data_IF_622985480873
#
_entry.id   IF_622985480873
#
_cell.length_a   1.000
_cell.length_b   1.000
_cell.length_c   1.000
_cell.angle_alpha   90.00
_cell.angle_beta   90.00
_cell.angle_gamma   90.00
#
_symmetry.space_group_name_H-M   'P 1'
#
loop_
_entity.id
_entity.type
_entity.pdbx_description
1 polymer ?
#
# COMPACT_ATOMS: atom_id res chain seq x y z
N UNK A 1 5.35 22.43 5.70
CA UNK A 1 6.60 21.73 5.57
C UNK A 1 7.19 21.39 6.96
N UNK A 2 7.56 22.67 7.98
CA UNK A 2 8.31 21.84 9.14
C UNK A 2 7.14 21.25 9.85
N UNK A 3 5.78 21.09 9.60
CA UNK A 3 4.64 20.33 10.38
C UNK A 3 5.15 18.63 10.61
N UNK A 4 4.64 18.63 9.35
CA UNK A 4 4.67 17.03 9.11
C UNK A 4 6.17 16.04 9.59
N UNK A 5 7.60 17.14 9.04
CA UNK A 5 8.43 16.62 9.70
C UNK A 5 8.97 15.97 11.08
N UNK A 6 7.71 16.86 11.75
CA UNK A 6 7.92 16.62 13.46
C UNK A 6 7.07 15.11 13.58
N UNK A 7 6.21 15.06 12.82
CA UNK A 7 5.48 13.38 13.48
C UNK A 7 6.48 12.58 13.40
N UNK A 8 6.56 11.72 14.41
CA UNK A 8 7.25 10.33 14.22
C UNK A 8 6.61 9.99 13.14
N UNK A 9 7.78 8.68 12.07
CA UNK A 9 7.79 7.72 10.91
C UNK A 9 6.47 6.87 11.07
N UNK A 10 6.52 6.50 12.42
CA UNK A 10 5.39 5.74 12.62
C UNK A 10 4.04 5.82 12.44
N UNK A 11 3.74 6.91 12.90
CA UNK A 11 2.39 7.57 13.12
C UNK A 11 2.00 7.79 11.86
N UNK A 12 3.16 8.79 11.02
CA UNK A 12 2.58 8.36 9.15
C UNK A 12 2.56 7.70 8.68
N UNK A 13 3.25 6.23 9.03
CA UNK A 13 3.02 4.87 8.33
C UNK A 13 1.70 4.28 8.72
N UNK A 14 1.36 4.40 9.92
CA UNK A 14 -0.05 4.09 10.36
C UNK A 14 -1.24 4.92 9.71
N UNK A 15 -1.37 6.05 9.47
CA UNK A 15 -1.90 6.91 8.89
C UNK A 15 -2.04 6.16 7.92
N UNK A 16 -1.66 6.54 7.21
CA UNK A 16 -0.91 5.84 5.75
C UNK A 16 -2.02 4.57 5.36
N UNK A 17 -1.65 3.83 6.00
CA UNK A 17 -2.20 2.70 5.98
C UNK A 17 -3.87 2.46 6.55
N UNK A 18 -3.90 3.37 7.28
CA UNK A 18 -5.58 3.64 7.84
C UNK A 18 -6.25 4.28 6.44
N UNK A 19 -5.56 5.29 5.48
CA UNK A 19 -6.09 5.69 4.39
C UNK A 19 -6.35 4.37 3.26
N UNK A 20 -5.11 3.80 3.22
CA UNK A 20 -5.20 2.45 2.32
C UNK A 20 -6.20 1.51 2.50
N UNK A 21 -7.03 1.57 3.99
CA UNK A 21 -8.11 0.53 4.38
C UNK A 21 -9.50 1.18 3.30
N UNK A 22 -9.38 1.82 3.81
CA UNK A 22 -10.93 2.30 2.66
C UNK A 22 -10.73 1.71 1.26
N UNK A 23 -9.74 0.94 0.50
CA UNK A 23 -9.51 0.59 -0.49
C UNK A 23 -10.84 -0.80 -1.05
N UNK A 24 -11.09 -1.15 -0.10
CA UNK A 24 -12.13 -3.07 0.21
C UNK A 24 -13.44 -2.04 -0.51
N UNK A 25 -13.60 -1.35 0.55
CA UNK A 25 -15.12 -0.06 0.00
C UNK A 25 -14.73 0.28 -1.33
N UNK A 26 -14.43 1.16 -1.46
CA UNK A 26 -14.48 1.72 -2.92
C UNK A 26 -14.33 0.96 -4.18
N UNK A 27 -13.61 -0.31 -3.63
CA UNK A 27 -13.75 -1.19 -4.71
C UNK A 27 -15.05 -2.12 -5.23
N UNK A 28 -15.77 -2.34 -3.93
CA UNK A 28 -16.85 -2.91 -3.84
C UNK A 28 -18.05 -2.33 -4.39
N UNK A 29 -17.50 -0.89 -4.56
CA UNK A 29 -18.67 0.14 -5.21
C UNK A 29 -18.53 0.77 -6.29
N UNK A 30 -17.58 0.16 -7.02
CA UNK A 30 -18.09 0.39 -8.57
C UNK A 30 -18.41 -0.55 -9.09
N UNK A 31 -19.40 -0.13 -10.49
CA UNK A 31 -20.82 -0.81 -10.78
C UNK A 31 -20.79 -0.69 -12.31
N UNK A 32 -19.47 -0.54 -13.27
CA UNK A 32 -19.44 -0.64 -14.88
C UNK A 32 -18.23 -0.56 -15.24
N UNK A 33 -16.80 0.25 -14.78
CA UNK A 33 -15.87 0.48 -14.85
C UNK A 33 -14.65 -0.94 -15.00
N UNK A 34 -14.27 -1.38 -16.05
CA UNK A 34 -13.66 -2.56 -16.28
C UNK A 34 -12.01 -2.11 -15.57
N UNK A 35 -11.47 -2.85 -15.47
CA UNK A 35 -10.06 -2.79 -14.28
C UNK A 35 -9.49 -2.14 -15.35
N UNK A 36 -9.32 -2.25 -16.10
CA UNK A 36 -7.86 -1.57 -16.66
C UNK A 36 -8.53 0.52 -16.78
N UNK A 37 -9.56 0.47 -16.42
CA UNK A 37 -10.58 2.12 -16.64
C UNK A 37 -10.27 2.14 -14.95
N UNK A 38 -10.38 1.54 -13.79
CA UNK A 38 -10.14 1.85 -12.77
C UNK A 38 -8.93 2.09 -12.80
N UNK A 39 -8.06 1.13 -13.24
CA UNK A 39 -6.33 1.53 -13.13
C UNK A 39 -6.21 2.60 -13.32
N UNK A 40 -6.79 3.12 -14.64
CA UNK A 40 -6.15 4.33 -15.23
C UNK A 40 -6.50 5.73 -14.51
N UNK A 41 -7.86 5.81 -14.16
CA UNK A 41 -8.39 6.96 -13.67
C UNK A 41 -8.01 6.67 -12.18
N UNK A 42 -7.61 5.81 -11.06
CA UNK A 42 -7.04 5.94 -10.00
C UNK A 42 -5.78 6.37 -9.91
N UNK A 43 -5.02 6.00 -10.53
CA UNK A 43 -3.26 6.48 -11.12
C UNK A 43 -3.51 7.73 -12.12
N UNK A 44 -4.74 8.27 -12.64
CA UNK A 44 -4.50 9.81 -12.55
C UNK A 44 -4.78 10.69 -11.71
N UNK A 45 -6.03 10.14 -10.68
CA UNK A 45 -5.77 10.78 -9.85
C UNK A 45 -5.27 10.69 -8.86
N UNK A 46 -4.32 10.20 -8.71
CA UNK A 46 -2.80 9.69 -8.00
C UNK A 46 -1.76 10.71 -8.38
N UNK A 47 -1.58 10.21 -9.81
CA UNK A 47 -0.32 11.67 -9.93
C UNK A 47 -1.06 12.81 -9.89
N UNK A 48 -2.14 13.77 -9.55
CA UNK A 48 -2.46 14.98 -9.55
C UNK A 48 -2.37 15.19 -8.49
N UNK A 49 -2.32 14.23 -6.95
CA UNK A 49 -2.34 14.58 -5.46
C UNK A 49 -0.94 14.25 -5.18
N UNK A 50 -0.02 13.55 -6.03
CA UNK A 50 1.50 13.28 -5.99
C UNK A 50 2.00 14.66 -6.61
N UNK A 51 1.31 15.28 -7.75
CA UNK A 51 2.29 16.76 -8.53
C UNK A 51 1.90 18.02 -7.27
N UNK A 52 0.28 17.66 -6.93
CA UNK A 52 -0.03 19.03 -5.99
C UNK A 52 1.35 19.39 -4.97
N UNK A 53 1.42 17.99 -3.88
CA UNK A 53 2.07 17.83 -3.22
C UNK A 53 3.63 18.37 -3.60
N UNK A 54 4.25 18.26 -4.76
CA UNK A 54 5.32 18.24 -5.09
C UNK A 54 5.19 19.72 -5.45
N UNK A 55 4.87 20.29 -6.07
CA UNK A 55 4.43 21.94 -6.26
C UNK A 55 4.24 22.82 -5.06
N UNK A 56 3.79 22.23 -4.32
CA UNK A 56 3.54 23.04 -3.03
C UNK A 56 4.99 22.68 -2.38
N UNK A 57 5.41 21.57 -2.15
CA UNK A 57 6.23 20.86 -1.73
C UNK A 57 7.87 22.26 -2.41
N UNK A 58 7.91 22.17 -3.21
CA UNK A 58 8.96 22.35 -4.07
C UNK A 58 9.12 23.48 -4.60
N UNK A 59 7.76 23.95 -5.31
CA UNK A 59 7.27 25.56 -5.83
C UNK A 59 8.06 24.99 -7.44
N UNK A 60 9.28 26.65 -7.14
CA UNK A 60 9.99 26.49 -9.18
C UNK A 60 11.34 25.53 -8.93
N UNK A 61 11.63 24.76 -7.64
CA UNK A 61 12.07 23.84 -7.76
C UNK A 61 11.44 22.38 -8.23
N UNK A 62 10.48 22.20 -8.61
CA UNK A 62 9.85 20.79 -9.07
C UNK A 62 10.31 19.82 -9.44
N UNK A 63 10.88 20.83 -10.61
CA UNK A 63 12.17 19.51 -11.58
C UNK A 63 13.46 19.01 -10.82
N UNK A 64 13.55 19.87 -9.85
CA UNK A 64 14.77 19.66 -9.23
C UNK A 64 14.57 18.31 -8.26
N UNK A 65 13.12 18.03 -7.81
CA UNK A 65 13.32 17.12 -6.84
C UNK A 65 12.84 15.84 -7.50
N UNK A 66 12.80 15.57 -8.84
CA UNK A 66 13.18 14.45 -9.86
C UNK A 66 14.53 14.26 -9.60
N UNK A 67 15.29 15.21 -10.28
CA UNK A 67 16.65 15.09 -10.21
C UNK A 67 17.33 14.86 -9.20
N UNK A 68 16.90 14.94 -7.92
CA UNK A 68 17.33 14.36 -6.51
C UNK A 68 17.06 13.31 -6.15
N UNK A 69 16.10 12.79 -6.53
CA UNK A 69 15.63 11.33 -6.16
C UNK A 69 16.30 10.28 -7.67
N UNK A 70 16.40 10.96 -8.45
CA UNK A 70 17.29 9.99 -9.59
C UNK A 70 17.13 8.69 -10.19
N UNK A 71 18.03 7.84 -10.55
CA UNK A 71 17.88 6.51 -11.16
C UNK A 71 17.11 5.85 -9.53
N UNK A 72 17.55 5.34 -8.68
CA UNK A 72 17.01 5.09 -7.41
C UNK A 72 15.16 5.39 -7.17
N UNK A 73 14.98 6.71 -7.66
CA UNK A 73 13.73 6.99 -7.00
C UNK A 73 12.98 6.56 -8.54
N UNK A 74 13.08 6.51 -9.51
CA UNK A 74 13.23 6.46 -10.68
C UNK A 74 12.78 4.41 -10.66
N UNK A 75 13.73 3.82 -10.44
CA UNK A 75 13.37 2.61 -10.38
C UNK A 75 12.17 2.16 -9.32
N UNK A 76 12.36 2.81 -8.40
CA UNK A 76 11.31 2.46 -7.16
C UNK A 76 10.08 2.49 -7.81
N UNK A 77 9.92 3.84 -8.65
CA UNK A 77 8.54 4.44 -9.29
C UNK A 77 8.10 3.26 -10.06
N UNK A 78 8.76 2.71 -11.04
CA UNK A 78 8.64 1.53 -11.92
C UNK A 78 8.45 0.48 -11.54
N UNK A 79 8.97 -0.06 -10.32
CA UNK A 79 8.66 -1.44 -9.43
C UNK A 79 7.45 -1.00 -8.78
N UNK A 80 6.69 0.40 -8.34
CA UNK A 80 5.70 0.32 -7.70
C UNK A 80 4.79 0.44 -8.67
N UNK A 81 4.78 0.95 -10.07
CA UNK A 81 4.08 1.03 -11.03
C UNK A 81 3.30 -0.86 -11.62
N UNK A 82 3.94 -1.87 -11.40
CA UNK A 82 4.11 -2.95 -12.08
C UNK A 82 2.92 -3.32 -10.60
N UNK A 83 3.50 -3.37 -9.44
CA UNK A 83 2.49 -3.45 -8.26
C UNK A 83 1.54 -2.58 -8.30
N UNK A 84 0.93 -1.79 -8.87
CA UNK A 84 -0.12 -1.47 -9.11
C UNK A 84 -1.20 -1.93 -9.95
N UNK A 85 -0.39 -2.19 -11.28
CA UNK A 85 -1.02 -3.19 -12.36
C UNK A 85 -1.06 -4.28 -12.10
N UNK A 86 -0.54 -4.80 -11.17
CA UNK A 86 -0.31 -6.33 -11.11
C UNK A 86 -1.37 -6.75 -9.84
N UNK A 87 -1.79 -5.58 -8.53
CA UNK A 87 -3.10 -5.41 -8.08
C UNK A 87 -4.03 -5.54 -8.68
N UNK A 88 -4.37 -4.64 -9.30
CA UNK A 88 -5.97 -4.84 -10.17
C UNK A 88 -5.89 -5.79 -11.22
N UNK A 89 -4.78 -6.26 -11.63
CA UNK A 89 -5.06 -7.98 -12.41
C UNK A 89 -5.46 -9.08 -11.93
N UNK A 90 -4.66 -9.09 -10.00
CA UNK A 90 -5.00 -9.47 -9.00
C UNK A 90 -6.48 -9.97 -9.12
N UNK A 91 -7.27 -8.48 -8.87
CA UNK A 91 -8.59 -8.37 -8.18
C UNK A 91 -9.62 -9.01 -9.09
N UNK A 92 -9.25 -8.85 -10.31
CA UNK A 92 -9.88 -9.28 -11.34
C UNK A 92 -10.00 -11.26 -11.42
N UNK A 93 -8.63 -11.53 -11.54
CA UNK A 93 -8.47 -12.99 -11.44
C UNK A 93 -8.09 -13.79 -10.60
N UNK A 94 -8.22 -13.23 -9.45
CA UNK A 94 -8.18 -13.98 -8.07
C UNK A 94 -9.47 -13.56 -7.04
N UNK A 95 -9.26 -13.97 -6.01
CA UNK A 95 -10.48 -13.70 -5.14
C UNK A 95 -10.28 -12.72 -4.37
N UNK A 96 -10.75 -11.64 -4.14
CA UNK A 96 -10.57 -10.25 -3.05
C UNK A 96 -9.61 -10.87 -1.98
N UNK A 97 -9.74 -12.24 -0.70
CA UNK A 97 -9.59 -12.76 -0.11
C UNK A 97 -8.06 -13.07 -0.29
N UNK A 98 -7.56 -13.77 -1.48
CA UNK A 98 -6.31 -14.11 -1.86
C UNK A 98 -5.64 -13.32 -2.16
N UNK A 99 -5.90 -11.65 -3.30
CA UNK A 99 -5.30 -11.13 -3.34
C UNK A 99 -5.11 -10.23 -1.67
N UNK A 100 -6.01 -9.79 -0.76
CA UNK A 100 -5.40 -9.45 0.25
C UNK A 100 -4.18 -9.61 1.43
N UNK A 101 -4.41 -11.27 1.21
CA UNK A 101 -3.73 -11.99 1.94
C UNK A 101 -1.93 -11.75 1.62
N UNK A 102 -2.27 -12.18 0.15
CA UNK A 102 -1.16 -11.99 -0.70
C UNK A 102 -0.49 -10.65 -0.32
N UNK A 103 -1.30 -9.31 -0.22
CA UNK A 103 -0.55 -8.31 -0.17
C UNK A 103 0.24 -8.32 0.90
N UNK A 104 -0.78 -8.73 2.19
CA UNK A 104 -0.23 -8.52 3.89
C UNK A 104 1.21 -9.33 4.00
N UNK A 105 1.12 -9.95 2.75
CA UNK A 105 3.24 -10.91 2.74
C UNK A 105 4.16 -9.67 2.63
N UNK A 106 3.59 -8.57 2.53
CA UNK A 106 5.08 -7.62 2.09
C UNK A 106 5.55 -7.22 3.56
N UNK A 107 5.11 -7.44 4.47
CA UNK A 107 5.41 -7.49 6.23
C UNK A 107 6.98 -8.50 6.01
N UNK A 108 6.94 -9.33 5.23
CA UNK A 108 7.31 -10.52 5.29
C UNK A 108 8.77 -9.66 4.25
N UNK A 109 8.48 -9.61 3.18
CA UNK A 109 9.38 -8.42 2.26
C UNK A 109 10.14 -7.63 3.11
N UNK A 110 9.27 -6.89 3.59
CA UNK A 110 9.88 -5.63 3.90
C UNK A 110 10.90 -6.30 5.05
N UNK A 111 10.71 -7.11 5.93
CA UNK A 111 12.00 -7.38 7.20
C UNK A 111 12.86 -8.10 6.45
N UNK A 112 12.76 -8.79 5.07
CA UNK A 112 13.61 -9.78 4.32
C UNK A 112 14.44 -8.51 3.80
N UNK A 113 13.79 -7.75 2.69
CA UNK A 113 14.66 -6.89 2.25
C UNK A 113 15.20 -5.75 3.12
N UNK A 114 14.97 -5.51 4.24
CA UNK A 114 15.72 -4.24 5.46
C UNK A 114 16.69 -5.05 5.73
N UNK A 115 16.65 -6.24 5.97
CA UNK A 115 17.87 -7.28 7.09
C UNK A 115 18.63 -6.99 5.52
N UNK A 116 18.59 -7.88 4.41
CA UNK A 116 19.60 -7.72 3.39
C UNK A 116 20.10 -6.62 2.96
N UNK A 117 19.60 -5.38 2.12
CA UNK A 117 19.95 -4.48 1.69
C UNK A 117 20.29 -3.14 2.71
N UNK A 118 19.55 -3.10 3.82
CA UNK A 118 19.71 -2.10 4.74
C UNK A 118 20.74 -2.64 5.93
N UNK A 119 21.03 -3.83 6.12
CA UNK A 119 21.58 -4.11 7.29
C UNK A 119 20.66 -4.11 8.67
N UNK A 120 19.67 -3.68 8.34
CA UNK A 120 18.32 -3.47 9.35
C UNK A 120 18.68 -4.73 10.72
N UNK A 121 18.46 -5.46 11.61
CA UNK A 121 18.97 -6.16 12.74
C UNK A 121 17.14 -5.92 13.11
N UNK A 122 16.78 -7.60 12.78
CA UNK A 122 15.49 -7.73 13.30
C UNK A 122 15.83 -8.19 14.69
N UNK A 123 14.83 -7.43 15.53
CA UNK A 123 15.17 -8.08 16.75
C UNK A 123 13.30 -8.49 17.10
N UNK A 124 14.02 -9.61 18.47
CA UNK A 124 13.29 -10.37 19.05
C UNK A 124 11.44 -10.37 19.15
N UNK A 125 11.86 -8.46 19.41
CA UNK A 125 9.91 -8.10 19.57
C UNK A 125 9.43 -7.80 18.11
N UNK A 126 10.09 -7.03 17.54
CA UNK A 126 9.67 -7.29 16.08
C UNK A 126 9.53 -8.58 15.28
N UNK A 127 10.42 -9.59 15.29
CA UNK A 127 10.26 -11.03 15.06
C UNK A 127 8.70 -11.55 15.35
N UNK A 128 8.84 -11.88 16.93
CA UNK A 128 7.21 -12.05 17.47
C UNK A 128 6.31 -10.94 17.09
N UNK A 129 6.36 -10.08 16.82
CA UNK A 129 5.20 -9.19 16.36
C UNK A 129 4.60 -9.74 14.59
N UNK A 130 5.70 -9.89 13.43
CA UNK A 130 5.36 -10.42 12.78
C UNK A 130 5.00 -11.43 12.49
N UNK A 131 5.08 -12.37 13.37
CA UNK A 131 4.41 -13.88 13.57
C UNK A 131 3.04 -13.33 13.90
N UNK A 132 2.88 -12.77 14.94
CA UNK A 132 1.48 -12.67 15.82
C UNK A 132 0.65 -11.79 14.70
N UNK A 133 1.19 -10.87 14.19
CA UNK A 133 0.26 -10.06 12.93
C UNK A 133 -0.07 -11.03 11.99
N UNK A 134 0.99 -11.36 11.05
CA UNK A 134 0.64 -12.90 9.95
C UNK A 134 -0.51 -14.18 10.22
N UNK A 135 -0.30 -14.41 11.83
CA UNK A 135 -1.33 -15.76 12.74
C UNK A 135 -2.57 -14.64 12.62
N UNK A 136 -2.77 -13.50 12.62
CA UNK A 136 -3.90 -12.74 12.82
C UNK A 136 -4.51 -12.32 11.36
N UNK A 137 -3.88 -12.30 10.51
CA UNK A 137 -3.72 -12.37 8.93
C UNK A 137 -4.89 -14.17 8.51
N UNK A 138 -3.91 -14.62 9.14
CA UNK A 138 -4.51 -16.33 8.83
C UNK A 138 -5.67 -16.61 9.44
N UNK A 139 -6.17 -16.17 10.38
CA UNK A 139 -7.37 -16.48 11.28
C UNK A 139 -8.09 -15.55 10.60
N UNK A 140 -8.54 -14.29 9.68
CA UNK A 140 -8.88 -13.42 8.72
C UNK A 140 -9.62 -14.24 8.03
N UNK A 141 -8.62 -13.96 7.27
CA UNK A 141 -8.29 -14.64 5.71
C UNK A 141 -8.66 -16.34 5.44
N UNK A 142 -7.98 -17.05 6.34
CA UNK A 142 -7.59 -18.27 5.86
C UNK A 142 -8.83 -19.49 5.81
N UNK A 143 -10.38 -19.28 5.84
CA UNK A 143 -11.47 -19.84 5.57
C UNK A 143 -12.20 -19.36 4.17
N UNK A 144 -11.26 -18.30 3.49
CA UNK A 144 -11.49 -17.22 2.60
C UNK A 144 -10.41 -17.74 1.39
N UNK A 145 -9.64 -18.51 1.73
CA UNK A 145 -8.29 -19.36 1.10
C UNK A 145 -8.99 -20.06 -0.26
N UNK A 146 -9.03 -19.73 -1.27
CA UNK A 146 -9.60 -20.61 -2.05
C UNK A 146 -8.64 -21.00 -3.80
N UNK A 147 -8.07 -21.45 -4.98
CA UNK A 147 -8.06 -22.38 -5.76
C UNK A 147 -8.75 -23.06 -6.29
N UNK A 148 -9.22 -22.32 -7.30
CA UNK A 148 -10.47 -23.41 -7.72
C UNK A 148 -10.35 -23.21 -9.37
N UNK A 149 -9.20 -22.63 -10.14
CA UNK A 149 -8.98 -22.65 -11.48
C UNK A 149 -7.38 -22.15 -11.78
N UNK A 150 -7.02 -22.43 -13.05
CA UNK A 150 -5.70 -22.60 -13.41
C UNK A 150 -5.28 -20.67 -13.60
N UNK A 151 -6.50 -20.07 -13.99
CA UNK A 151 -6.77 -18.47 -14.01
C UNK A 151 -6.29 -18.05 -12.66
N UNK A 152 -7.10 -18.54 -11.52
CA UNK A 152 -6.78 -17.84 -10.53
C UNK A 152 -5.67 -18.02 -9.63
N UNK A 153 -5.20 -19.29 -9.98
CA UNK A 153 -3.68 -19.87 -9.59
C UNK A 153 -2.13 -18.66 -9.96
N UNK A 154 -2.42 -18.39 -11.43
CA UNK A 154 -1.87 -17.39 -12.09
C UNK A 154 -2.09 -15.87 -11.36
N UNK A 155 -3.78 -15.79 -10.81
CA UNK A 155 -3.83 -14.20 -10.65
C UNK A 155 -3.16 -14.05 -9.22
N UNK A 156 -2.89 -15.61 -8.70
CA UNK A 156 -2.15 -15.78 -7.51
C UNK A 156 -0.70 -15.06 -6.96
N UNK A 157 -0.18 -15.47 -8.51
CA UNK A 157 1.15 -15.67 -8.83
C UNK A 157 1.76 -14.30 -9.39
N UNK A 158 0.41 -13.59 -9.66
CA UNK A 158 0.61 -12.48 -10.58
C UNK A 158 0.56 -11.11 -9.19
N UNK A 159 -0.32 -11.62 -8.31
CA UNK A 159 -0.51 -10.83 -6.82
C UNK A 159 0.79 -10.20 -5.99
N UNK A 160 1.78 -11.62 -6.38
CA UNK A 160 3.01 -11.29 -5.50
C UNK A 160 3.97 -9.89 -5.78
N UNK A 161 3.56 -9.71 -7.29
CA UNK A 161 4.23 -8.26 -7.51
C UNK A 161 3.99 -6.86 -6.72
N UNK A 162 2.74 -6.87 -6.11
CA UNK A 162 2.94 -5.85 -5.63
C UNK A 162 3.19 -6.17 -3.87
N UNK A 163 3.37 -6.95 -3.10
CA UNK A 163 4.37 -6.65 -1.97
C UNK A 163 5.57 -6.93 -1.94
N UNK A 164 6.15 -7.73 -3.41
CA UNK A 164 7.69 -7.21 -3.20
C UNK A 164 7.65 -5.64 -4.33
N UNK A 165 7.13 -5.18 -4.49
CA UNK A 165 7.49 -4.07 -5.30
C UNK A 165 7.02 -2.77 -4.53
N UNK A 166 6.64 -2.93 -3.63
CA UNK A 166 6.01 -2.22 -2.55
C UNK A 166 7.15 -2.18 -1.02
N UNK A 167 7.65 -3.38 -0.88
CA UNK A 167 9.06 -3.55 0.04
C UNK A 167 10.56 -2.95 -1.23
N UNK A 168 10.38 -2.83 -2.12
CA UNK A 168 11.27 -2.65 -3.02
C UNK A 168 11.32 -0.84 -3.02
N UNK A 169 10.08 -0.23 -2.69
CA UNK A 169 10.19 1.19 -3.06
C UNK A 169 10.72 1.42 -1.34
N UNK A 170 10.06 0.86 -0.55
CA UNK A 170 10.39 1.14 1.23
C UNK A 170 11.79 1.61 1.45
N UNK A 171 12.51 0.19 1.18
CA UNK A 171 13.95 -0.49 0.84
C UNK A 171 14.69 1.04 0.15
N UNK A 172 14.20 1.47 -1.15
CA UNK A 172 14.84 2.46 -1.60
C UNK A 172 14.47 3.76 -0.74
N UNK A 173 13.55 4.08 -0.11
CA UNK A 173 12.98 5.60 0.24
C UNK A 173 13.85 4.92 1.96
N UNK A 174 14.68 4.23 2.29
CA UNK A 174 15.32 4.06 3.95
C UNK A 174 16.16 4.05 3.33
N UNK A 175 17.17 3.88 1.51
CA UNK A 175 18.43 3.97 1.48
C UNK A 175 18.91 5.00 1.35
N UNK A 176 17.70 5.98 1.29
CA UNK A 176 18.08 7.57 1.10
C UNK A 176 17.27 8.21 1.49
N UNK A 177 17.62 8.21 3.09
CA UNK A 177 16.63 9.20 4.36
C UNK A 177 16.53 10.70 4.04
N UNK A 178 17.79 11.10 3.50
CA UNK A 178 17.50 12.63 3.29
C UNK A 178 17.36 13.07 1.71
N UNK A 179 16.63 12.22 1.01
CA UNK A 179 16.21 12.83 -0.50
C UNK A 179 14.57 12.37 -0.05
N UNK A 180 13.93 12.90 -0.79
CA UNK A 180 12.65 13.01 -1.04
C UNK A 180 12.46 12.12 -1.87
N UNK A 181 11.31 10.62 -2.02
CA UNK A 181 11.23 9.61 -2.20
C UNK A 181 9.51 9.81 -3.60
N UNK A 182 8.86 10.77 -2.65
CA UNK A 182 7.65 11.09 -3.28
C UNK A 182 7.84 11.28 -4.83
N UNK A 183 8.58 11.92 -5.13
CA UNK A 183 8.91 11.64 -6.92
C UNK A 183 8.76 10.65 -7.58
N UNK A 184 9.19 9.57 -6.34
CA UNK A 184 9.31 7.81 -7.60
C UNK A 184 7.59 7.52 -7.49
N UNK A 185 6.75 7.87 -6.55
CA UNK A 185 5.23 7.68 -6.57
C UNK A 185 4.75 8.50 -7.84
N UNK A 186 5.02 9.79 -8.20
CA UNK A 186 4.33 10.74 -9.90
C UNK A 186 4.99 9.46 -10.74
N UNK A 187 6.03 9.10 -11.02
CA UNK A 187 6.78 8.30 -11.59
C UNK A 187 5.60 6.67 -11.42
N UNK A 188 5.52 6.17 -10.77
CA UNK A 188 4.66 5.34 -10.43
C UNK A 188 3.27 5.01 -11.08
N UNK A 189 2.77 6.27 -10.71
CA UNK A 189 0.94 6.84 -10.84
C UNK A 189 0.97 7.62 -12.73
N UNK A 190 1.62 7.20 -13.13
CA UNK A 190 1.72 8.40 -14.26
C UNK A 190 2.13 6.81 -15.30
N UNK A 191 2.72 5.85 -15.45
CA UNK A 191 3.43 4.58 -15.99
C UNK A 191 2.06 3.95 -15.50
N UNK A 192 2.05 3.37 -14.71
CA UNK A 192 0.74 2.74 -14.30
C UNK A 192 -0.55 3.18 -14.95
N UNK A 193 -0.91 4.36 -14.62
CA UNK A 193 -1.65 5.03 -15.70
C UNK A 193 -1.67 4.75 -17.43
N UNK A 194 -0.45 5.01 -17.78
CA UNK A 194 -0.56 4.71 -19.02
C UNK A 194 -0.74 3.00 -19.56
N UNK A 195 -0.15 2.41 -18.29
CA UNK A 195 -1.14 0.85 -18.66
C UNK A 195 -2.20 0.33 -18.91
N UNK A 196 -2.98 1.53 -17.94
CA UNK A 196 -4.15 1.44 -17.44
C UNK A 196 -5.19 2.15 -19.16
N UNK A 197 -4.50 2.99 -19.45
CA UNK A 197 -5.12 3.57 -20.76
C UNK A 197 -4.85 2.50 -22.04
N UNK A 198 -3.40 1.78 -21.97
CA UNK A 198 -3.52 1.10 -23.34
C UNK A 198 -4.08 -0.11 -23.39
N UNK A 199 -4.68 -0.13 -21.89
CA UNK A 199 -5.38 -1.62 -21.93
C UNK A 199 -7.26 -1.36 -21.95
N UNK A 200 -7.36 -0.30 -21.47
CA UNK A 200 -8.76 0.40 -20.85
C UNK A 200 -9.74 0.11 -22.56
N UNK A 201 -9.29 -0.23 -23.59
CA UNK A 201 -10.12 0.35 -24.68
C UNK A 201 -11.12 1.99 -25.33
N UNK A 202 -11.41 1.73 -24.11
CA UNK A 202 -12.23 3.43 -23.90
C UNK A 202 -12.36 3.64 -22.63
N UNK A 203 -11.47 5.00 -22.22
CA UNK A 203 -11.49 5.76 -21.03
C UNK A 203 -12.97 6.14 -20.25
N UNK A 204 -13.71 6.15 -21.20
CA UNK A 204 -15.55 6.21 -20.44
C UNK A 204 -15.51 5.76 -19.73
N UNK A 205 -16.06 6.19 -18.68
CA UNK A 205 -17.22 5.46 -17.39
C UNK A 205 -18.08 6.71 -16.92
N UNK A 206 -19.11 5.72 -15.78
CA UNK A 206 -20.10 6.43 -15.02
C UNK A 206 -19.26 7.62 -14.14
N UNK A 207 -19.78 8.57 -14.31
CA UNK A 207 -20.08 9.61 -13.21
C UNK A 207 -19.47 9.20 -11.63
N UNK A 208 -20.20 8.35 -11.42
CA UNK A 208 -20.53 7.68 -9.98
C UNK A 208 -18.87 6.80 -9.95
N UNK A 209 -18.58 6.33 -10.71
CA UNK A 209 -17.10 5.39 -11.12
C UNK A 209 -16.42 6.05 -11.24
N UNK A 210 -16.12 7.50 -11.93
CA UNK A 210 -14.90 8.21 -12.19
C UNK A 210 -15.00 9.45 -10.34
N UNK A 211 -15.80 9.08 -9.59
CA UNK A 211 -15.60 10.06 -8.16
C UNK A 211 -15.22 8.69 -7.24
N UNK A 212 -15.66 7.38 -7.17
CA UNK A 212 -14.65 6.33 -6.78
C UNK A 212 -13.79 6.11 -7.10
N UNK A 213 -13.61 6.47 -8.38
CA UNK A 213 -11.57 6.73 -8.97
C UNK A 213 -10.76 8.01 -8.60
N UNK A 214 -11.46 8.81 -8.25
CA UNK A 214 -11.06 10.10 -7.47
C UNK A 214 -10.94 9.61 -6.32
N UNK A 215 -11.76 9.14 -5.27
CA UNK A 215 -11.59 8.75 -3.68
C UNK A 215 -10.58 8.17 -3.95
N UNK A 216 -10.27 6.56 -4.12
CA UNK A 216 -9.12 5.94 -4.74
C UNK A 216 -8.07 6.66 -4.98
N UNK A 217 -7.90 7.07 -5.94
CA UNK A 217 -6.55 7.71 -6.45
C UNK A 217 -6.29 8.62 -5.13
N UNK A 218 -7.08 9.95 -5.35
CA UNK A 218 -6.69 11.06 -4.78
C UNK A 218 -6.23 10.95 -3.01
N UNK A 219 -7.41 10.04 -2.17
CA UNK A 219 -7.51 9.70 -0.87
C UNK A 219 -7.02 8.71 -0.81
N UNK A 220 -7.38 7.74 -1.34
CA UNK A 220 -6.99 6.39 -0.17
C UNK A 220 -5.16 6.10 -0.68
N UNK A 221 -5.12 6.45 -2.30
CA UNK A 221 -3.59 5.81 -2.19
C UNK A 221 -2.96 7.47 -2.21
N UNK A 222 -3.43 7.87 -2.64
CA UNK A 222 -2.47 9.38 -2.68
C UNK A 222 -2.30 9.89 -1.80
N UNK A 223 -3.43 10.36 -0.08
CA UNK A 223 -2.54 10.69 0.96
C UNK A 223 -1.84 9.19 1.54
N UNK A 224 -2.64 8.05 1.18
CA UNK A 224 -1.60 6.93 2.04
C UNK A 224 -0.47 6.82 1.55
N UNK A 225 -0.18 6.78 0.24
CA UNK A 225 1.51 6.50 -0.18
C UNK A 225 2.05 7.35 -0.14
N UNK A 226 1.76 8.97 0.12
CA UNK A 226 2.31 10.22 0.39
C UNK A 226 3.17 9.99 1.72
N UNK A 227 2.66 9.37 2.56
CA UNK A 227 2.25 9.45 4.06
C UNK A 227 3.43 8.47 4.69
N UNK A 228 2.87 6.99 3.94
CA UNK A 228 3.70 5.59 4.20
C UNK A 228 5.56 6.49 3.59
N UNK A 229 5.20 7.45 2.49
CA UNK A 229 6.70 7.15 1.74
C UNK A 229 7.70 8.43 2.81
N UNK A 230 7.14 9.43 3.21
CA UNK A 230 7.16 10.20 4.20
C UNK A 230 7.72 9.65 5.42
N UNK A 231 7.06 8.68 6.42
CA UNK A 231 7.48 8.00 7.20
C UNK A 231 8.06 7.05 7.54
N UNK A 232 8.30 5.95 5.85
CA UNK A 232 9.37 5.17 5.57
C UNK A 232 10.75 5.65 6.29
N UNK A 233 10.89 6.98 5.97
CA UNK A 233 12.78 7.83 5.95
C UNK A 233 13.21 7.64 7.14
N UNK A 234 12.27 7.21 8.18
CA UNK A 234 12.91 7.18 10.15
C UNK A 234 12.02 5.69 10.34
N UNK A 235 11.69 5.45 9.84
CA UNK A 235 11.22 3.96 10.01
C UNK A 235 11.65 2.78 9.23
N UNK A 236 12.45 1.77 10.64
CA UNK A 236 12.79 0.31 10.33
C UNK A 236 11.69 -0.15 8.89
N UNK A 237 12.42 -0.58 8.40
CA UNK A 237 11.43 -1.21 7.13
C UNK A 237 10.36 -3.08 7.98
N UNK A 238 10.91 -3.36 8.45
CA UNK A 238 9.97 -4.52 9.24
C UNK A 238 8.89 -3.67 10.24
N UNK A 239 8.97 -2.92 10.98
CA UNK A 239 8.39 -2.22 11.36
C UNK A 239 7.26 -1.20 10.69
N UNK A 240 7.75 -0.71 9.55
CA UNK A 240 6.32 -0.54 8.41
C UNK A 240 5.86 -1.49 7.83
N UNK A 241 6.47 -2.92 7.80
CA UNK A 241 5.57 -4.08 7.47
C UNK A 241 4.16 -4.19 8.50
N UNK A 242 4.73 -4.56 9.85
CA UNK A 242 4.06 -4.72 11.04
C UNK A 242 2.87 -3.68 11.11
N UNK A 243 2.96 -2.14 10.84
CA UNK A 243 2.23 -1.39 10.97
C UNK A 243 1.40 -1.18 9.72
N UNK A 244 1.39 -1.25 8.53
CA UNK A 244 0.69 -1.92 6.97
C UNK A 244 -0.28 -3.25 7.26
N UNK A 245 -0.25 -3.80 8.41
CA UNK A 245 -1.19 -4.88 9.26
C UNK A 245 -2.32 -4.48 9.50
N UNK A 246 -2.29 -2.83 9.80
CA UNK A 246 -3.60 -2.43 9.71
C UNK A 246 -4.67 -2.56 8.95
N UNK A 247 -4.26 -2.02 7.57
CA UNK A 247 -4.81 -2.10 6.36
C UNK A 247 -6.50 -3.58 7.02
N UNK A 248 -5.18 -5.12 7.15
CA UNK A 248 -6.38 -6.28 7.53
C UNK A 248 -7.00 -5.93 8.83
N UNK A 249 -7.23 -5.47 9.85
CA UNK A 249 -7.76 -4.47 10.49
C UNK A 249 -9.23 -3.33 10.21
N UNK A 250 -8.90 -2.99 9.79
CA UNK A 250 -9.89 -1.46 9.53
C UNK A 250 -10.08 -1.52 8.23
N UNK A 251 -9.55 -2.46 7.37
CA UNK A 251 -11.01 -2.69 5.72
C UNK A 251 -11.98 -3.06 6.19
N UNK A 252 -12.42 -4.15 7.29
CA UNK A 252 -13.47 -4.99 7.44
C UNK A 252 -14.41 -3.80 8.73
N UNK A 253 -13.10 -2.98 9.35
CA UNK A 253 -13.79 -2.35 10.25
C UNK A 253 -15.07 -1.24 9.52
N UNK A 254 -14.17 -0.57 8.34
CA UNK A 254 -15.05 0.53 7.75
C UNK A 254 -15.80 0.17 6.88
N UNK A 255 -15.97 -1.34 6.77
CA UNK A 255 -16.98 -2.03 5.75
C UNK A 255 -18.65 -2.36 6.90
N UNK A 256 -17.93 -2.33 7.84
CA UNK A 256 -19.28 -2.54 8.81
C UNK A 256 -20.01 -1.29 8.72
N UNK A 257 -18.97 0.04 9.14
CA UNK A 257 -19.24 0.95 9.47
C UNK A 257 -20.16 1.62 8.19
N UNK A 258 -19.82 1.08 7.18
CA UNK A 258 -19.89 2.24 5.71
C UNK A 258 -21.44 1.32 4.82
N UNK A 259 -20.81 -0.10 4.96
CA UNK A 259 -21.78 -0.97 4.11
C UNK A 259 -22.77 -1.64 5.14
N UNK A 260 -22.69 -1.53 5.86
CA UNK A 260 -23.01 -2.68 7.50
C UNK A 260 -23.37 -3.96 7.22
N UNK A 261 -21.86 -4.60 6.40
CA UNK A 261 -21.40 -5.62 6.49
C UNK A 261 -21.01 -6.25 7.90
N UNK A 262 -21.49 -6.81 8.73
CA UNK A 262 -20.91 -7.50 9.90
C UNK A 262 -19.73 -8.51 10.02
N UNK A 263 -19.05 -8.26 10.43
CA UNK A 263 -17.34 -8.81 10.60
C UNK A 263 -18.20 -10.47 11.26
N UNK A 264 -17.76 -11.02 10.28
CA UNK A 264 -17.16 -12.74 11.01
C UNK A 264 -16.57 -12.59 12.66
N UNK A 265 -16.70 -13.47 13.08
CA UNK A 265 -16.48 -13.86 14.29
C UNK A 265 -14.19 -13.77 13.96
N UNK A 266 -14.09 -14.70 13.06
CA UNK A 266 -12.25 -14.67 12.66
C UNK A 266 -11.95 -13.42 12.39
N UNK A 267 -12.82 -12.15 11.92
CA UNK A 267 -11.97 -11.26 11.49
C UNK A 267 -11.97 -10.19 12.90
N UNK A 268 -13.08 -10.39 13.95
CA UNK A 268 -12.59 -10.41 15.15
C UNK A 268 -11.44 -10.82 16.08
N UNK A 269 -11.73 -11.70 15.97
CA UNK A 269 -10.63 -12.34 16.48
C UNK A 269 -9.34 -12.19 15.96
N UNK A 270 -8.96 -12.53 14.57
CA UNK A 270 -7.67 -12.41 14.34
C UNK A 270 -7.42 -10.96 13.91
N UNK A 271 -7.98 -10.05 13.80
CA UNK A 271 -7.99 -8.64 14.04
C UNK A 271 -7.81 -8.09 16.01
N UNK A 272 -7.76 -8.47 16.63
CA UNK A 272 -7.50 -8.88 17.86
C UNK A 272 -6.29 -8.45 18.23
N UNK A 273 -5.77 -10.03 17.75
CA UNK A 273 -4.46 -10.40 17.16
C UNK A 273 -3.29 -9.19 16.80
N UNK A 274 -3.89 -9.32 15.76
CA UNK A 274 -3.25 -7.88 14.80
C UNK A 274 -2.81 -6.70 15.72
N UNK A 275 -4.12 -6.32 16.39
CA UNK A 275 -4.06 -4.71 17.22
C UNK A 275 -2.80 -5.08 18.32
N UNK A 276 -3.28 -6.34 18.54
CA UNK A 276 -2.35 -7.07 20.11
C UNK A 276 -0.48 -6.92 19.58
N UNK A 277 -0.44 -7.26 18.00
CA UNK A 277 0.72 -7.23 17.33
C UNK A 277 1.56 -5.90 17.66
N UNK A 278 0.96 -4.98 16.75
CA UNK A 278 1.19 -3.55 16.50
C UNK A 278 1.44 -2.74 17.93
N UNK A 279 0.46 -2.93 19.06
CA UNK A 279 0.61 -2.25 20.39
C UNK A 279 1.54 -3.17 20.82
N UNK A 280 2.34 -4.40 20.99
CA UNK A 280 3.07 -5.08 21.49
C UNK A 280 4.62 -4.32 20.98
N UNK A 281 4.71 -4.52 19.35
CA UNK A 281 5.62 -3.42 18.32
C UNK A 281 6.13 -2.68 19.06
N UNK A 282 4.69 -1.39 19.15
CA UNK A 282 5.17 -0.12 19.35
C UNK A 282 5.61 0.34 21.05
N UNK A 283 5.38 -0.63 21.82
CA UNK A 283 5.50 -0.38 23.60
C UNK A 283 6.32 -0.89 23.67
N UNK A 284 7.13 -2.31 23.21
CA UNK A 284 8.36 -2.74 23.44
C UNK A 284 9.24 -3.06 22.59
N UNK A 285 8.91 -2.84 20.96
CA UNK A 285 10.21 -2.50 20.05
C UNK A 285 10.81 -1.30 20.21
N UNK A 286 12.52 -1.62 19.74
CA UNK A 286 13.38 -0.82 20.43
C UNK A 286 13.68 0.11 19.46
N UNK A 287 13.31 1.88 19.95
CA UNK A 287 13.17 2.85 19.17
C UNK A 287 14.26 3.18 18.82
N UNK A 288 15.02 2.60 17.90
CA UNK A 288 16.24 2.63 17.23
C UNK A 288 16.14 3.94 16.19
N UNK A 289 15.20 5.21 16.40
CA UNK A 289 14.71 5.90 15.42
C UNK A 289 15.97 6.96 15.18
#
# INVERSE_FOLDING_TARGET
MNTIKKIPGPVLVFIGAVCLSFGGIIVKSFEGANLWQILFWRQFFFAIIVTLYLLITYKKSFFKSFYNSGLPGFLGGLSLSLGFAAYVFAMYTTTVANTNFIITTETIFLATLGYFFLKEKIDLITLISIILGMSGVLIILGSSLSIQSSEQFMGNIIAFIMPISFAVLVVVVRMYPKVDMVPAQFTAGILAAIIGFIFAGKILISPHDLFLAFLAGFFQIGFGFILITLGSQTTPAAIVGVLMLTESVFGPLLAWFFINEIPPITVLAGGGIIIFSILFQSFFGKKNF
#
